data_IF_972387328362
#
_entry.id   IF_972387328362
#
_cell.length_a   1.000
_cell.length_b   1.000
_cell.length_c   1.000
_cell.angle_alpha   90.00
_cell.angle_beta   90.00
_cell.angle_gamma   90.00
#
_symmetry.space_group_name_H-M   'P 1'
#
loop_
_entity.id
_entity.type
_entity.pdbx_description
1 polymer ?
#
# COMPACT_ATOMS: atom_id res chain seq x y z
N UNK A 1 16.05 2.48 -2.85
CA UNK A 1 15.12 3.63 -2.83
C UNK A 1 13.62 3.43 -2.20
N UNK A 2 13.12 4.50 -1.22
CA UNK A 2 11.52 4.42 -0.45
C UNK A 2 10.91 5.52 -1.69
N UNK A 3 9.65 5.24 -2.33
CA UNK A 3 8.81 6.04 -2.88
C UNK A 3 7.58 5.85 -2.36
N UNK A 4 7.34 6.95 -1.50
CA UNK A 4 5.86 7.36 -1.07
C UNK A 4 5.09 8.54 -1.96
N UNK A 5 3.67 7.95 -1.67
CA UNK A 5 2.87 9.02 -2.08
C UNK A 5 2.95 10.22 -2.54
N UNK A 6 2.24 10.35 -3.79
CA UNK A 6 1.71 11.56 -4.41
C UNK A 6 0.83 12.05 -4.47
N UNK A 7 -0.10 12.83 -3.31
CA UNK A 7 -1.13 13.12 -3.39
C UNK A 7 -1.79 13.54 -3.83
N UNK A 8 -2.22 14.57 -5.10
CA UNK A 8 -2.65 15.09 -5.94
C UNK A 8 -1.84 14.85 -7.80
N UNK A 9 -1.62 13.69 -7.61
CA UNK A 9 -1.32 13.34 -9.23
C UNK A 9 -1.87 12.52 -9.21
N UNK A 10 -2.41 12.00 -10.72
CA UNK A 10 -2.48 10.98 -11.24
C UNK A 10 -2.02 10.07 -12.18
N UNK A 11 -1.39 8.54 -11.85
CA UNK A 11 -0.13 8.38 -12.76
C UNK A 11 -0.30 8.71 -14.12
N UNK A 12 -1.67 8.19 -14.53
CA UNK A 12 -1.92 7.99 -16.13
C UNK A 12 -2.03 9.39 -16.92
N UNK A 13 -2.04 10.21 -15.87
CA UNK A 13 -1.73 11.58 -16.92
C UNK A 13 -0.51 12.29 -17.11
N UNK A 14 -0.18 12.87 -18.60
CA UNK A 14 0.74 13.52 -19.33
C UNK A 14 1.48 14.43 -18.20
N UNK A 15 1.14 14.71 -16.75
CA UNK A 15 1.83 15.65 -16.32
C UNK A 15 3.42 15.59 -16.30
N UNK A 16 3.90 17.01 -16.30
CA UNK A 16 5.39 16.63 -16.56
C UNK A 16 6.22 16.35 -15.28
N UNK A 17 5.58 16.64 -14.02
CA UNK A 17 5.73 15.86 -12.71
C UNK A 17 5.50 14.37 -12.27
N UNK A 18 4.52 13.92 -13.25
CA UNK A 18 4.52 12.94 -13.69
C UNK A 18 5.31 11.77 -14.60
N UNK A 19 5.39 12.27 -15.70
CA UNK A 19 6.75 11.70 -16.73
C UNK A 19 7.86 11.66 -15.85
N UNK A 20 8.31 12.79 -15.47
CA UNK A 20 9.69 12.74 -14.62
C UNK A 20 9.80 11.53 -13.47
N UNK A 21 9.04 11.66 -12.74
CA UNK A 21 8.66 10.86 -12.07
C UNK A 21 8.79 9.02 -12.57
N UNK A 22 7.79 8.97 -13.37
CA UNK A 22 8.26 7.33 -13.96
C UNK A 22 10.01 7.20 -15.24
N UNK A 23 9.93 8.19 -15.41
CA UNK A 23 11.52 8.27 -16.20
C UNK A 23 12.35 7.90 -14.74
N UNK A 24 12.72 8.71 -13.91
CA UNK A 24 13.30 8.18 -12.76
C UNK A 24 13.42 6.81 -12.35
N UNK A 25 12.52 6.27 -12.05
CA UNK A 25 12.01 5.18 -11.87
C UNK A 25 12.43 3.86 -12.48
N UNK A 26 12.46 4.36 -13.77
CA UNK A 26 13.07 3.54 -14.92
C UNK A 26 14.57 3.86 -14.79
N UNK A 27 15.42 4.80 -13.95
CA UNK A 27 16.95 5.05 -14.36
C UNK A 27 17.24 3.75 -13.01
N UNK A 28 16.27 3.86 -11.84
CA UNK A 28 16.70 3.10 -10.85
C UNK A 28 16.36 1.60 -11.49
N UNK A 29 15.62 1.54 -12.03
CA UNK A 29 15.66 -0.34 -12.87
C UNK A 29 16.95 -0.48 -13.14
N UNK A 30 17.07 0.45 -14.22
CA UNK A 30 18.29 0.20 -14.88
C UNK A 30 19.45 0.60 -14.37
N UNK A 31 19.56 1.00 -13.19
CA UNK A 31 20.80 1.09 -11.87
C UNK A 31 21.18 0.06 -11.36
N UNK A 32 19.94 -0.95 -11.91
CA UNK A 32 19.96 -2.46 -10.55
C UNK A 32 19.80 -1.94 -8.50
N UNK A 33 19.35 -1.37 -8.33
CA UNK A 33 19.26 -0.61 -7.14
C UNK A 33 17.41 -0.91 -6.70
N UNK A 34 17.46 -1.80 -5.63
CA UNK A 34 16.09 -2.59 -5.16
C UNK A 34 15.21 -1.07 -5.08
N UNK A 35 14.07 -0.97 -5.40
CA UNK A 35 12.92 -0.44 -4.82
C UNK A 35 11.77 -0.61 -3.72
N UNK A 36 11.40 0.06 -2.65
CA UNK A 36 9.76 -0.12 -2.27
C UNK A 36 9.04 1.00 -2.03
N UNK A 37 8.22 0.85 -2.04
CA UNK A 37 7.36 1.98 -1.73
C UNK A 37 5.66 1.19 -1.63
N UNK A 38 4.56 2.18 -1.04
CA UNK A 38 3.06 2.45 -0.92
C UNK A 38 2.86 3.13 -1.73
N UNK A 39 1.17 2.57 -2.36
CA UNK A 39 -0.17 3.30 -3.05
C UNK A 39 0.58 3.60 -4.13
N UNK A 40 0.56 4.83 -4.49
CA UNK A 40 1.73 5.43 -5.48
C UNK A 40 2.62 4.79 -6.36
N UNK A 41 3.38 3.92 -5.40
CA UNK A 41 4.95 3.50 -5.47
C UNK A 41 4.00 2.01 -6.55
N UNK A 42 3.57 1.62 -6.36
CA UNK A 42 2.54 0.55 -6.72
C UNK A 42 2.31 0.84 -8.29
N UNK A 43 1.94 1.65 -8.95
CA UNK A 43 1.68 2.25 -9.82
C UNK A 43 3.00 2.88 -10.72
N UNK A 44 3.65 3.11 -10.14
CA UNK A 44 4.85 4.01 -10.55
C UNK A 44 5.94 2.47 -11.12
N UNK A 45 5.78 1.25 -10.01
CA UNK A 45 6.57 -0.03 -10.43
C UNK A 45 5.82 -0.48 -11.62
N UNK A 46 4.72 -0.47 -12.40
CA UNK A 46 4.08 -0.98 -12.94
C UNK A 46 4.07 -0.46 -14.33
N UNK A 47 4.08 1.03 -14.36
CA UNK A 47 4.16 1.68 -15.48
C UNK A 47 5.74 2.17 -15.93
N UNK A 48 6.34 2.06 -15.19
CA UNK A 48 8.00 2.56 -15.28
C UNK A 48 8.15 0.74 -16.40
N UNK A 49 8.05 -0.24 -15.67
CA UNK A 49 8.09 -1.43 -16.63
C UNK A 49 6.74 -1.43 -17.50
N UNK A 50 6.43 -0.34 -18.07
CA UNK A 50 5.64 -0.92 -19.23
C UNK A 50 3.62 -1.42 -19.28
N UNK A 51 3.84 -1.47 -17.92
CA UNK A 51 2.07 -1.59 -17.70
C UNK A 51 1.22 -0.18 -17.57
N UNK A 52 -0.11 -0.29 -17.05
CA UNK A 52 -1.06 0.85 -17.55
C UNK A 52 -1.72 0.73 -16.05
N UNK A 53 -2.39 1.71 -15.98
CA UNK A 53 -2.78 2.31 -14.69
C UNK A 53 -4.40 3.03 -14.58
N UNK A 54 -5.35 2.74 -13.98
CA UNK A 54 -7.11 3.26 -14.16
C UNK A 54 -7.13 3.67 -13.54
N UNK A 55 -8.07 4.29 -12.95
CA UNK A 55 -8.86 4.95 -12.40
C UNK A 55 -9.59 3.24 -11.73
N UNK A 56 -9.97 3.14 -10.49
CA UNK A 56 -10.01 1.50 -9.85
C UNK A 56 -12.19 1.88 -10.06
N UNK A 57 -12.59 0.98 -10.80
CA UNK A 57 -13.86 0.71 -11.21
C UNK A 57 -15.16 0.43 -10.05
N UNK A 58 -14.28 -0.07 -8.65
CA UNK A 58 -14.81 0.00 -7.33
C UNK A 58 -14.82 1.71 -7.00
N UNK A 59 -14.20 2.71 -7.55
CA UNK A 59 -14.01 3.36 -6.80
C UNK A 59 -12.81 3.78 -5.61
N UNK A 60 -13.33 4.51 -4.72
CA UNK A 60 -11.76 4.76 -3.63
C UNK A 60 -11.90 3.71 -2.64
N UNK A 61 -10.90 3.15 -2.09
CA UNK A 61 -10.97 2.23 -1.32
C UNK A 61 -9.97 2.70 -0.09
N UNK A 62 -11.07 3.38 1.15
CA UNK A 62 -10.37 4.29 2.01
C UNK A 62 -10.30 3.57 3.70
N UNK A 63 -9.99 4.25 4.29
CA UNK A 63 -9.03 3.70 5.41
C UNK A 63 -8.56 2.55 6.23
N UNK A 64 -9.05 1.50 5.55
CA UNK A 64 -8.87 0.28 6.15
C UNK A 64 -9.23 -1.03 5.16
N UNK A 65 -8.31 -1.49 4.40
CA UNK A 65 -8.43 -2.45 3.27
C UNK A 65 -8.52 -3.89 3.98
N UNK A 66 -9.96 -4.29 3.83
CA UNK A 66 -10.50 -5.36 4.76
C UNK A 66 -9.98 -6.50 3.69
N UNK A 67 -9.70 -7.85 4.81
CA UNK A 67 -9.34 -8.87 3.93
C UNK A 67 -7.97 -8.86 2.66
N UNK A 68 -7.13 -8.08 2.86
CA UNK A 68 -6.28 -8.71 2.13
C UNK A 68 -5.39 -9.97 2.04
N UNK A 69 -5.22 -10.65 0.99
CA UNK A 69 -5.32 -12.21 1.05
C UNK A 69 -4.22 -12.36 -0.63
N UNK A 70 -3.12 -12.88 0.68
CA UNK A 70 -1.52 -13.43 0.05
C UNK A 70 -2.01 -14.48 -1.09
N UNK A 71 -1.37 -14.15 -2.95
CA UNK A 71 -1.53 -14.93 -3.41
C UNK A 71 -0.62 -16.07 -3.09
N UNK A 72 -1.15 -17.10 -4.23
CA UNK A 72 -0.18 -18.31 -4.05
C UNK A 72 1.36 -17.88 -4.50
N UNK A 73 1.37 -17.32 -5.36
CA UNK A 73 2.86 -16.44 -6.08
C UNK A 73 2.84 -15.93 -4.20
N UNK A 74 2.38 -14.85 -3.62
CA UNK A 74 2.98 -14.22 -2.70
C UNK A 74 3.69 -15.27 -1.30
N UNK A 75 2.65 -16.52 -1.50
CA UNK A 75 2.96 -17.18 -0.45
C UNK A 75 4.72 -17.60 -0.57
N UNK A 76 4.94 -18.01 -1.69
CA UNK A 76 6.21 -18.27 -1.97
C UNK A 76 7.57 -17.24 -2.22
N UNK A 77 6.84 -16.15 -2.01
CA UNK A 77 7.99 -14.40 -2.04
C UNK A 77 8.40 -13.96 -0.44
N UNK A 78 9.51 -13.78 -0.62
CA UNK A 78 10.49 -13.17 0.44
C UNK A 78 9.32 -12.09 1.15
N UNK A 79 8.69 -11.26 0.71
CA UNK A 79 8.14 -10.42 1.12
C UNK A 79 7.26 -10.75 2.37
N UNK A 80 6.51 -11.90 2.15
CA UNK A 80 5.45 -12.08 2.95
C UNK A 80 6.20 -13.43 4.13
N UNK A 81 7.14 -13.67 3.70
CA UNK A 81 7.63 -14.25 5.37
C UNK A 81 7.26 -13.93 5.92
N UNK A 82 6.58 -15.20 7.07
CA UNK A 82 6.29 -14.45 8.64
C UNK A 82 5.35 -13.47 8.84
N UNK A 83 4.78 -13.13 8.07
CA UNK A 83 3.52 -12.60 7.97
C UNK A 83 1.89 -13.57 6.95
N UNK A 84 0.80 -12.80 8.08
CA UNK A 84 0.14 -14.15 7.69
C UNK A 84 -0.69 -13.77 6.60
N UNK A 85 -1.31 -14.78 6.12
CA UNK A 85 -1.67 -15.00 4.74
C UNK A 85 -3.10 -13.93 4.62
N UNK A 86 -4.10 -14.04 5.80
CA UNK A 86 -5.37 -13.16 5.32
C UNK A 86 -4.67 -11.74 6.31
N UNK A 87 -5.03 -10.61 5.99
CA UNK A 87 -5.19 -9.26 7.02
C UNK A 87 -5.50 -7.78 6.84
N UNK A 88 -5.51 -7.19 7.15
CA UNK A 88 -6.21 -6.12 7.29
C UNK A 88 -5.07 -4.83 6.94
N UNK A 89 -5.19 -3.72 6.04
CA UNK A 89 -3.87 -3.00 6.27
C UNK A 89 -4.80 -1.50 6.04
N UNK A 90 -4.09 -0.64 6.69
CA UNK A 90 -4.29 1.10 5.71
C UNK A 90 -4.50 1.17 4.71
N UNK A 91 -5.17 2.18 4.18
CA UNK A 91 -5.65 2.14 2.77
C UNK A 91 -5.81 3.54 2.23
N UNK A 92 -5.71 4.03 1.36
CA UNK A 92 -6.26 5.38 0.62
C UNK A 92 -5.76 5.34 -0.83
N UNK A 93 -6.38 4.73 -1.65
CA UNK A 93 -6.45 5.16 -3.23
C UNK A 93 -7.35 5.49 -4.02
N UNK A 94 -7.29 5.83 -5.42
CA UNK A 94 -8.37 5.82 -5.88
C UNK A 94 -8.37 5.02 -7.56
N UNK A 95 -6.75 4.82 -7.48
CA UNK A 95 -6.24 4.13 -8.96
C UNK A 95 -5.55 3.02 -8.62
N UNK A 96 -5.61 2.41 -9.61
CA UNK A 96 -5.31 0.69 -9.52
C UNK A 96 -4.39 0.45 -10.85
N UNK A 97 -3.14 -0.20 -10.22
CA UNK A 97 -2.97 -1.31 -11.59
C UNK A 97 -3.72 -2.08 -12.28
N UNK A 98 -3.86 -1.55 -13.81
CA UNK A 98 -4.50 -2.59 -14.90
C UNK A 98 -3.16 -3.13 -16.12
N UNK A 99 -3.48 -4.62 -16.07
CA UNK A 99 -2.38 -5.12 -16.66
C UNK A 99 -1.43 -5.46 -15.83
N UNK A 100 -0.91 -6.63 -15.42
CA UNK A 100 0.44 -6.89 -14.74
C UNK A 100 1.51 -6.66 -15.79
N UNK A 101 2.60 -6.19 -15.75
CA UNK A 101 3.94 -6.22 -16.82
C UNK A 101 4.79 -7.41 -16.99
N UNK A 102 5.35 -7.67 -17.98
CA UNK A 102 6.47 -8.98 -18.00
C UNK A 102 7.13 -8.57 -17.04
N UNK A 103 7.77 -10.00 -16.08
CA UNK A 103 8.10 -9.94 -15.01
C UNK A 103 7.82 -9.23 -14.12
N UNK A 104 6.64 -8.88 -13.81
CA UNK A 104 5.87 -8.73 -12.43
C UNK A 104 4.97 -9.84 -11.77
N UNK A 105 4.99 -10.11 -10.71
CA UNK A 105 4.04 -10.66 -9.68
C UNK A 105 3.24 -10.24 -8.94
N UNK A 106 1.92 -10.61 -9.21
CA UNK A 106 0.81 -9.97 -7.77
C UNK A 106 1.29 -10.74 -6.50
N UNK A 107 1.19 -10.15 -5.80
CA UNK A 107 1.83 -10.56 -4.06
C UNK A 107 0.63 -11.16 -3.50
N UNK A 108 -0.03 -9.99 -3.36
CA UNK A 108 -1.67 -10.28 -2.52
C UNK A 108 -2.60 -9.31 -3.25
N UNK A 109 -4.32 -9.96 -3.06
CA UNK A 109 -5.56 -9.32 -3.44
C UNK A 109 -6.12 -8.88 -2.72
N UNK A 110 -7.50 -8.27 -3.10
CA UNK A 110 -8.58 -8.34 -2.17
C UNK A 110 -10.08 -7.99 -2.51
N UNK A 111 -11.17 -7.98 -2.42
CA UNK A 111 -12.39 -8.02 -3.26
C UNK A 111 -12.37 -6.84 -4.32
N UNK A 112 -12.13 -5.57 -3.28
CA UNK A 112 -11.92 -4.52 -4.69
C UNK A 112 -10.99 -3.95 -4.77
N UNK A 113 -10.01 -4.49 -4.91
CA UNK A 113 -8.37 -4.09 -5.62
C UNK A 113 -7.40 -5.58 -6.16
N UNK A 114 -7.59 -5.35 -7.42
CA UNK A 114 -6.94 -7.09 -7.66
C UNK A 114 -5.18 -6.85 -7.29
N UNK A 115 -4.56 -5.78 -7.56
CA UNK A 115 -3.15 -5.89 -7.48
C UNK A 115 -3.46 -4.97 -5.87
N UNK A 116 -3.29 -5.65 -5.01
CA UNK A 116 -3.02 -5.07 -3.07
C UNK A 116 -1.25 -5.23 -2.90
N UNK A 117 -0.82 -5.95 -3.45
CA UNK A 117 0.56 -5.94 -3.61
C UNK A 117 1.38 -6.62 -4.59
N UNK A 118 2.24 -5.86 -5.14
CA UNK A 118 3.41 -6.53 -6.65
C UNK A 118 4.73 -6.46 -6.41
N UNK A 119 5.50 -7.37 -7.07
CA UNK A 119 6.82 -7.45 -7.12
C UNK A 119 7.19 -7.69 -8.58
N UNK A 120 8.17 -6.54 -9.16
CA UNK A 120 8.14 -5.96 -10.45
C UNK A 120 9.80 -6.26 -10.91
N UNK A 121 10.37 -7.05 -11.79
CA UNK A 121 11.57 -7.26 -12.00
C UNK A 121 11.40 -6.47 -13.62
N UNK A 122 12.37 -5.62 -13.54
CA UNK A 122 12.71 -5.27 -14.78
C UNK A 122 13.85 -4.08 -15.24
N UNK A 123 14.34 -4.49 -16.16
CA UNK A 123 16.21 -4.24 -16.66
C UNK A 123 16.77 -4.93 -15.45
N UNK A 124 17.75 -4.09 -14.37
CA UNK A 124 18.74 -5.09 -14.02
C UNK A 124 18.18 -4.73 -12.08
N UNK A 125 16.77 -4.63 -12.08
CA UNK A 125 16.35 -3.98 -10.91
C UNK A 125 15.38 -4.65 -10.26
N UNK A 126 14.67 -4.04 -8.94
CA UNK A 126 13.44 -5.17 -8.35
C UNK A 126 12.79 -4.12 -7.51
N UNK A 127 11.32 -3.97 -7.97
CA UNK A 127 10.48 -3.28 -7.06
C UNK A 127 9.22 -3.78 -6.74
N UNK A 128 9.44 -4.09 -5.41
CA UNK A 128 8.33 -4.44 -4.32
C UNK A 128 7.63 -3.27 -3.59
N UNK A 129 5.88 -3.26 -3.76
CA UNK A 129 5.40 -2.58 -3.66
C UNK A 129 4.01 -3.01 -2.97
N UNK A 130 3.07 -2.43 -2.39
CA UNK A 130 1.96 -2.18 -1.24
C UNK A 130 0.72 -1.49 -1.81
N UNK A 131 -0.20 -1.98 -2.54
CA UNK A 131 -1.52 -0.86 -2.52
C UNK A 131 -1.61 0.00 -0.99
N UNK A 132 -1.44 -0.86 -0.21
CA UNK A 132 -1.83 -0.85 1.57
C UNK A 132 -0.82 -0.03 1.57
N UNK A 133 -0.56 0.45 3.05
CA UNK A 133 0.43 1.96 3.78
C UNK A 133 0.93 1.12 5.27
N UNK A 134 1.92 0.10 4.49
CA UNK A 134 2.07 -0.22 6.34
C UNK A 134 2.92 0.56 7.37
N UNK A 135 3.31 1.63 6.80
CA UNK A 135 4.11 2.69 7.40
C UNK A 135 3.19 3.51 8.16
N UNK A 136 1.44 3.92 7.86
CA UNK A 136 0.68 4.02 8.86
C UNK A 136 0.39 3.31 9.94
N UNK A 137 0.14 4.11 11.14
CA UNK A 137 -0.47 3.74 12.40
C UNK A 137 -1.86 3.97 12.67
N UNK A 138 -2.42 3.88 13.25
CA UNK A 138 -4.14 3.66 13.48
C UNK A 138 -4.26 5.62 13.83
N UNK A 139 -3.42 5.56 14.71
CA UNK A 139 -3.09 7.49 15.09
C UNK A 139 -3.70 8.63 13.86
N UNK A 140 -2.77 8.00 13.06
CA UNK A 140 -2.43 8.67 11.63
C UNK A 140 -3.31 8.51 10.83
N UNK A 141 -3.78 7.28 10.60
CA UNK A 141 -5.11 7.12 9.68
C UNK A 141 -6.39 7.81 10.73
N UNK A 142 -6.57 7.80 11.61
CA UNK A 142 -7.91 8.20 12.27
C UNK A 142 -7.76 9.91 11.80
N UNK A 143 -6.58 10.70 12.03
CA UNK A 143 -6.31 11.70 11.79
C UNK A 143 -6.66 12.24 10.01
N UNK A 144 -6.13 11.71 9.80
CA UNK A 144 -6.12 11.57 7.83
C UNK A 144 -7.54 11.59 7.90
N UNK A 145 -8.52 10.64 8.37
CA UNK A 145 -10.02 10.56 8.16
C UNK A 145 -10.88 11.63 8.35
N UNK A 146 -10.34 12.62 9.80
CA UNK A 146 -10.43 13.96 10.27
C UNK A 146 -9.82 14.93 9.24
N UNK A 147 -9.02 14.88 8.56
CA UNK A 147 -8.73 16.04 7.77
C UNK A 147 -9.61 15.96 6.74
N UNK A 148 -9.83 14.82 5.85
CA UNK A 148 -10.53 14.82 4.79
C UNK A 148 -12.86 14.59 4.95
N UNK A 149 -12.91 14.67 6.35
CA UNK A 149 -14.56 14.37 6.26
C UNK A 149 -15.46 14.47 5.28
N UNK A 150 -14.92 16.28 4.56
CA UNK A 150 -15.72 16.73 3.37
C UNK A 150 -15.56 15.98 2.27
N UNK A 151 -14.55 15.55 1.77
CA UNK A 151 -14.25 14.69 1.05
C UNK A 151 -14.90 13.66 0.62
N UNK A 152 -14.60 13.02 1.85
CA UNK A 152 -15.20 10.99 2.09
C UNK A 152 -16.51 11.32 1.98
N UNK A 153 -17.58 12.70 2.81
CA UNK A 153 -18.86 12.88 2.59
C UNK A 153 -19.51 12.88 1.31
N UNK A 154 -18.53 13.79 0.63
CA UNK A 154 -19.14 14.07 -0.79
C UNK A 154 -19.46 12.70 -1.71
N UNK A 155 -17.97 11.70 -1.45
CA UNK A 155 -17.88 10.37 -1.88
C UNK A 155 -18.52 9.40 -1.59
N UNK A 156 -19.58 9.94 -0.68
CA UNK A 156 -20.78 8.87 -0.01
C UNK A 156 -20.45 7.99 0.56
N UNK A 157 -19.01 7.89 1.85
CA UNK A 157 -18.51 7.17 2.56
C UNK A 157 -19.23 7.48 3.58
N UNK A 158 -19.77 8.46 4.31
CA UNK A 158 -20.76 9.33 5.05
C UNK A 158 -21.70 9.99 4.54
N UNK A 159 -22.77 9.49 5.39
CA UNK A 159 -23.92 10.69 4.92
C UNK A 159 -23.36 12.24 5.42
N UNK A 160 -23.09 12.27 6.81
CA UNK A 160 -22.92 13.63 7.39
C UNK A 160 -21.46 13.39 7.64
N UNK A 161 -20.72 14.53 8.12
CA UNK A 161 -19.66 15.38 8.95
C UNK A 161 -19.13 14.35 9.91
N UNK A 162 -20.56 14.67 10.96
CA UNK A 162 -20.43 14.15 12.37
C UNK A 162 -20.52 12.79 12.66
N UNK A 163 -20.83 11.83 11.46
CA UNK A 163 -20.97 10.62 11.91
C UNK A 163 -19.46 9.79 11.30
N UNK A 164 -18.53 10.79 11.30
CA UNK A 164 -16.84 10.51 11.40
C UNK A 164 -16.01 11.14 12.79
N UNK A 165 -16.93 11.86 13.56
CA UNK A 165 -16.57 12.14 14.98
C UNK A 165 -16.41 10.92 16.00
N UNK A 166 -17.50 10.32 16.07
CA UNK A 166 -17.61 8.96 16.75
C UNK A 166 -16.17 8.03 16.83
N UNK A 167 -16.20 7.59 15.35
CA UNK A 167 -15.25 6.67 14.79
C UNK A 167 -14.07 7.20 14.55
N UNK A 168 -13.76 8.62 14.41
CA UNK A 168 -12.33 8.94 14.57
C UNK A 168 -11.58 9.11 16.49
N UNK A 169 -12.86 9.38 17.05
CA UNK A 169 -12.60 9.36 18.72
C UNK A 169 -12.19 7.73 18.93
N UNK A 170 -12.94 7.05 18.32
CA UNK A 170 -12.66 5.53 18.66
C UNK A 170 -11.35 4.94 18.27
N UNK A 171 -10.82 5.10 16.86
CA UNK A 171 -9.97 4.95 16.35
C UNK A 171 -8.84 5.83 17.31
N UNK A 172 -8.69 6.80 17.65
CA UNK A 172 -7.69 7.76 18.69
C UNK A 172 -7.43 6.65 20.25
N UNK A 173 -8.74 6.49 20.80
CA UNK A 173 -9.30 6.05 21.98
C UNK A 173 -8.12 4.17 21.33
N UNK A 174 -8.26 3.44 20.51
CA UNK A 174 -8.24 2.23 20.69
C UNK A 174 -6.24 2.50 19.99
N UNK A 175 -5.89 3.27 19.05
CA UNK A 175 -4.56 3.61 19.01
C UNK A 175 -3.78 4.14 20.58
N UNK A 176 -4.42 4.57 21.81
CA UNK A 176 -3.78 4.39 23.04
C UNK A 176 -4.12 3.32 23.73
N UNK A 177 -5.03 2.53 23.38
CA UNK A 177 -5.11 1.43 24.09
C UNK A 177 -5.81 -0.03 23.02
N UNK A 178 -4.40 -0.37 22.55
CA UNK A 178 -4.43 -1.30 21.56
C UNK A 178 -5.20 -2.71 22.22
N UNK A 179 -5.60 -3.06 23.19
CA UNK A 179 -5.89 -3.98 23.80
C UNK A 179 -7.35 -4.05 24.31
N UNK A 180 -7.94 -3.29 24.10
CA UNK A 180 -8.99 -2.76 24.28
C UNK A 180 -10.05 -3.33 23.65
N UNK A 181 -10.60 -4.91 24.18
CA UNK A 181 -11.43 -5.59 22.92
C UNK A 181 -12.62 -4.94 22.66
N UNK A 182 -13.73 -3.93 23.31
CA UNK A 182 -14.68 -3.64 22.55
C UNK A 182 -14.41 -2.85 21.85
N UNK A 183 -13.51 -1.48 21.57
CA UNK A 183 -13.36 -1.02 20.23
C UNK A 183 -12.89 -1.83 19.36
N UNK A 184 -11.66 -2.83 19.65
CA UNK A 184 -11.24 -3.88 18.38
C UNK A 184 -13.02 -4.56 17.61
N UNK A 185 -13.26 -4.91 18.50
CA UNK A 185 -14.89 -5.36 17.93
C UNK A 185 -15.93 -4.46 17.26
N UNK A 186 -15.82 -3.58 17.54
CA UNK A 186 -16.67 -2.10 17.09
C UNK A 186 -16.32 -1.80 16.12
N UNK A 187 -14.22 -1.90 15.83
CA UNK A 187 -14.12 -1.27 14.70
C UNK A 187 -13.74 -2.15 13.89
N UNK A 188 -14.00 -3.30 13.96
CA UNK A 188 -13.09 -5.00 13.41
C UNK A 188 -11.66 -4.43 13.20
N UNK A 189 -10.88 -4.51 13.86
CA UNK A 189 -9.64 -3.89 13.67
C UNK A 189 -9.01 -5.27 14.73
N UNK A 190 -8.22 -5.85 14.26
CA UNK A 190 -6.94 -6.84 14.89
C UNK A 190 -5.47 -6.53 14.78
N UNK A 191 -4.72 -7.26 15.40
CA UNK A 191 -3.36 -7.08 15.29
C UNK A 191 -3.11 -6.77 14.06
N UNK A 192 -3.27 -6.96 13.00
CA UNK A 192 -2.52 -6.85 11.47
C UNK A 192 -2.03 -5.45 11.07
N UNK A 193 -2.79 -4.30 11.60
CA UNK A 193 -2.62 -2.77 11.64
C UNK A 193 -2.65 -2.47 13.42
N UNK A 194 -2.60 -3.19 14.27
CA UNK A 194 -2.19 -2.85 15.47
C UNK A 194 -0.59 -3.05 16.03
N UNK A 195 -0.21 -4.01 15.66
CA UNK A 195 1.11 -4.50 15.98
C UNK A 195 1.94 -4.39 14.68
N UNK A 196 3.11 -3.56 14.94
CA UNK A 196 3.96 -2.66 14.00
C UNK A 196 5.09 -4.05 13.62
N UNK A 197 4.98 -5.14 14.43
CA UNK A 197 5.68 -6.21 13.72
C UNK A 197 5.49 -6.90 12.53
N UNK A 198 4.07 -6.93 12.48
CA UNK A 198 3.32 -7.64 11.56
C UNK A 198 3.16 -6.59 10.03
N UNK A 199 2.43 -5.47 10.87
CA UNK A 199 2.10 -4.47 9.82
C UNK A 199 3.03 -4.08 9.32
N UNK A 200 4.51 -3.81 9.42
CA UNK A 200 5.44 -3.54 8.96
C UNK A 200 6.43 -4.84 8.38
N UNK A 201 5.92 -6.26 8.10
CA UNK A 201 7.00 -7.01 7.78
C UNK A 201 7.03 -6.48 6.62
N UNK A 202 6.26 -6.34 5.56
CA UNK A 202 6.77 -6.61 4.01
C UNK A 202 8.34 -5.03 3.92
N UNK A 203 8.52 -4.39 4.86
CA UNK A 203 9.27 -3.41 4.85
C UNK A 203 10.37 -4.13 5.17
N UNK A 204 10.36 -4.82 6.08
CA UNK A 204 11.51 -5.14 6.64
C UNK A 204 11.82 -6.30 5.84
N UNK A 205 11.21 -7.56 5.55
CA UNK A 205 11.42 -8.08 4.47
C UNK A 205 12.08 -7.65 3.41
N UNK A 206 11.57 -6.60 2.83
CA UNK A 206 12.72 -5.61 1.30
C UNK A 206 13.99 -5.50 2.08
N UNK A 207 14.13 -4.60 3.28
CA UNK A 207 15.40 -4.63 3.52
C UNK A 207 16.46 -5.86 3.87
N UNK A 208 16.06 -6.86 4.34
CA UNK A 208 16.75 -8.45 4.71
C UNK A 208 16.63 -9.01 3.09
N UNK A 209 16.08 -9.04 2.33
CA UNK A 209 16.17 -10.14 1.24
C UNK A 209 16.59 -8.97 -0.24
N UNK A 210 16.61 -7.94 -0.27
CA UNK A 210 17.23 -7.52 -1.54
C UNK A 210 18.10 -6.11 -0.99
N UNK A 211 17.62 -5.66 0.08
CA UNK A 211 18.84 -4.34 0.22
C UNK A 211 20.45 -5.00 0.75
N UNK A 212 20.10 -5.85 2.12
CA UNK A 212 21.01 -6.35 2.85
C UNK A 212 21.83 -7.66 1.51
N UNK A 213 21.24 -8.61 1.13
CA UNK A 213 21.66 -9.59 0.44
C UNK A 213 22.42 -9.06 -0.51
N UNK A 214 21.75 -8.15 -1.78
CA UNK A 214 22.68 -7.33 -2.67
C UNK A 214 24.13 -6.77 -2.41
N UNK A 215 24.27 -6.49 -0.90
CA UNK A 215 25.02 -6.43 -0.16
C UNK A 215 26.51 -6.88 -0.07
N UNK A 216 26.01 -8.54 0.32
CA UNK A 216 26.84 -9.63 0.30
C UNK A 216 27.24 -10.09 -1.28
N UNK A 217 26.44 -10.35 -2.06
CA UNK A 217 26.78 -10.60 -3.56
C UNK A 217 27.86 -9.67 -4.36
N UNK A 218 28.17 -8.63 -3.63
CA UNK A 218 28.89 -7.49 -4.64
C UNK A 218 30.17 -7.57 -3.71
N UNK A 219 30.78 -8.18 -2.54
CA UNK A 219 31.44 -8.55 -2.13
C UNK A 219 32.26 -9.60 -2.78
#
# INVERSE_FOLDING_TARGET
MIFRIAPNLTIYHEDEEVTRQIAYCQSIFDAGVPQFGSCWATQMAAMAAGSECRKNPNGREWSIAYDITVTEAGKNHPMYIGKQHKFNGFIMHLDEVCGVPDGATVLATNEHTDVQAIAVKHSNGEFWSTQYHPEFTLYEMAQLVGARKEAITNEGFFNKESEMVPLVNDMIALSKEPKNIELRQKLNIDDSILDDDIRQKEVYSWVEYLVISMKDSNQ
#
